data_IF_809996431394
#
_entry.id   IF_809996431394
#
_cell.length_a   1.000
_cell.length_b   1.000
_cell.length_c   1.000
_cell.angle_alpha   90.00
_cell.angle_beta   90.00
_cell.angle_gamma   90.00
#
_symmetry.space_group_name_H-M   'P 1'
#
loop_
_entity.id
_entity.type
_entity.pdbx_description
1 polymer ?
#
# COMPACT_ATOMS: atom_id res chain seq x y z
N UNK A 1 -65.77 -56.56 7.06
CA UNK A 1 -64.75 -56.14 8.21
C UNK A 1 -62.90 -56.14 8.20
N UNK A 2 -62.76 -54.95 8.74
CA UNK A 2 -61.46 -53.98 7.95
C UNK A 2 -60.52 -54.66 8.88
N UNK A 3 -59.17 -55.22 8.46
CA UNK A 3 -57.89 -56.32 8.87
C UNK A 3 -56.95 -54.76 9.89
N UNK A 4 -56.81 -54.44 10.97
CA UNK A 4 -56.31 -53.29 11.66
C UNK A 4 -54.34 -54.06 11.08
N UNK A 5 -53.76 -53.22 10.58
CA UNK A 5 -51.92 -53.32 10.86
C UNK A 5 -51.87 -51.95 11.31
N UNK A 6 -50.78 -52.34 12.57
CA UNK A 6 -50.14 -51.55 13.03
C UNK A 6 -48.80 -51.16 12.42
N UNK A 7 -48.33 -49.60 12.07
CA UNK A 7 -47.26 -49.18 11.68
C UNK A 7 -46.64 -48.62 13.07
N UNK A 8 -45.75 -49.17 13.59
CA UNK A 8 -44.83 -48.39 14.45
C UNK A 8 -44.31 -47.03 13.76
N UNK A 9 -44.32 -45.87 14.95
CA UNK A 9 -43.21 -45.26 14.12
C UNK A 9 -42.36 -44.92 14.96
N UNK A 10 -41.26 -45.10 14.23
CA UNK A 10 -39.63 -45.04 14.67
C UNK A 10 -39.44 -43.77 14.41
N UNK A 11 -38.59 -43.22 15.63
CA UNK A 11 -38.08 -41.41 15.30
C UNK A 11 -37.11 -41.90 14.73
N UNK A 12 -37.03 -40.81 13.88
CA UNK A 12 -35.65 -41.23 12.98
C UNK A 12 -34.49 -40.07 14.07
N UNK A 13 -33.07 -40.38 14.21
CA UNK A 13 -32.29 -39.60 14.31
C UNK A 13 -32.35 -38.07 13.94
N UNK A 14 -32.70 -37.08 14.02
CA UNK A 14 -32.20 -36.16 14.09
C UNK A 14 -30.82 -36.01 13.46
N UNK A 15 -30.34 -35.84 12.32
CA UNK A 15 -29.06 -35.50 11.74
C UNK A 15 -28.71 -33.94 12.58
N UNK A 16 -27.70 -33.47 13.44
CA UNK A 16 -27.57 -32.62 13.40
C UNK A 16 -26.70 -32.02 12.83
N UNK A 17 -26.43 -30.85 11.96
CA UNK A 17 -26.13 -30.38 11.09
C UNK A 17 -24.63 -29.61 12.21
N UNK A 18 -23.29 -30.04 11.52
CA UNK A 18 -21.94 -29.36 11.34
C UNK A 18 -22.33 -28.31 11.25
N UNK A 19 -22.41 -27.39 12.25
CA UNK A 19 -22.39 -25.94 11.81
C UNK A 19 -20.60 -24.97 11.43
N UNK A 20 -20.68 -25.35 9.74
CA UNK A 20 -19.41 -25.03 9.44
C UNK A 20 -18.86 -24.04 10.38
N UNK A 21 -17.80 -23.85 11.14
CA UNK A 21 -17.37 -22.88 11.87
C UNK A 21 -16.41 -21.66 10.95
N UNK A 22 -17.55 -21.28 10.16
CA UNK A 22 -17.37 -19.58 9.14
C UNK A 22 -16.06 -19.04 10.24
N UNK A 23 -14.95 -19.23 10.29
CA UNK A 23 -14.33 -18.00 10.78
C UNK A 23 -14.49 -16.72 10.17
N UNK A 24 -14.85 -15.68 10.90
CA UNK A 24 -15.41 -13.79 10.73
C UNK A 24 -14.46 -13.56 9.45
N UNK A 25 -14.72 -13.61 7.99
CA UNK A 25 -14.10 -12.58 7.28
C UNK A 25 -13.72 -11.48 7.50
N UNK A 26 -12.49 -10.93 7.73
CA UNK A 26 -11.99 -9.31 8.10
C UNK A 26 -12.78 -8.24 7.19
N UNK A 27 -13.15 -7.82 7.55
CA UNK A 27 -13.62 -6.27 6.80
C UNK A 27 -12.55 -5.53 6.17
N UNK A 28 -12.86 -4.96 5.03
CA UNK A 28 -11.82 -4.50 3.74
C UNK A 28 -10.89 -3.35 4.46
N UNK A 29 -11.56 -2.62 6.02
CA UNK A 29 -10.89 -1.64 6.63
C UNK A 29 -10.04 -2.32 7.58
N UNK A 30 -10.07 -3.32 8.13
CA UNK A 30 -9.20 -3.87 8.82
C UNK A 30 -8.40 -4.73 7.96
N UNK A 31 -7.92 -5.37 6.87
CA UNK A 31 -7.31 -5.80 6.06
C UNK A 31 -6.38 -4.53 5.70
N UNK A 32 -6.83 -3.29 4.72
CA UNK A 32 -6.22 -1.91 4.77
C UNK A 32 -5.50 -2.14 5.82
N UNK A 33 -6.22 -1.78 7.04
CA UNK A 33 -5.24 -1.41 8.17
C UNK A 33 -3.84 -2.43 8.88
N UNK A 34 -4.55 -3.39 8.63
CA UNK A 34 -2.95 -4.88 8.61
C UNK A 34 -2.11 -4.61 7.75
N UNK A 35 -2.43 -5.00 6.36
CA UNK A 35 -1.47 -4.25 5.44
C UNK A 35 -1.01 -2.85 5.61
N UNK A 36 -1.05 -1.63 5.63
CA UNK A 36 0.03 -0.67 6.22
C UNK A 36 0.79 -1.01 7.30
N UNK A 37 -0.10 -1.48 8.53
CA UNK A 37 0.94 -1.89 9.45
C UNK A 37 1.77 -2.75 9.15
N UNK A 38 1.66 -4.10 8.66
CA UNK A 38 2.60 -4.69 8.36
C UNK A 38 4.08 -3.90 7.51
N UNK A 39 3.89 -3.37 6.40
CA UNK A 39 4.71 -2.09 5.70
C UNK A 39 5.53 -1.22 7.15
N UNK A 40 4.51 -0.47 7.66
CA UNK A 40 5.46 0.55 8.65
C UNK A 40 5.81 -0.31 9.68
N UNK A 41 5.64 -1.43 9.98
CA UNK A 41 6.70 -2.12 11.53
C UNK A 41 7.91 -2.78 10.49
N UNK A 42 8.05 -2.63 9.45
CA UNK A 42 8.84 -3.73 9.00
C UNK A 42 10.33 -3.19 8.86
N UNK A 43 11.43 -3.64 9.43
CA UNK A 43 12.75 -3.03 9.65
C UNK A 43 13.55 -3.03 7.84
N UNK A 44 13.45 -2.66 7.23
CA UNK A 44 13.97 -2.44 5.90
C UNK A 44 15.87 -2.09 5.93
N UNK A 45 16.70 -3.08 5.17
CA UNK A 45 18.15 -2.88 4.90
C UNK A 45 18.00 -1.82 3.93
N UNK A 46 19.48 -1.03 3.61
CA UNK A 46 19.66 0.11 2.96
C UNK A 46 19.26 -0.09 1.42
N UNK A 47 19.88 -1.74 1.09
CA UNK A 47 19.42 -2.17 0.07
C UNK A 47 18.32 -3.08 -0.73
N UNK A 48 17.51 -2.89 0.31
CA UNK A 48 16.22 -3.56 0.28
C UNK A 48 15.55 -3.14 -0.25
N UNK A 49 14.64 -3.96 -1.30
CA UNK A 49 13.22 -3.15 -2.22
C UNK A 49 12.39 -3.90 -1.97
N UNK A 50 10.83 -3.40 -2.44
CA UNK A 50 9.68 -4.10 -1.58
C UNK A 50 9.56 -4.77 -3.50
N UNK A 51 9.18 -5.84 -3.36
CA UNK A 51 8.86 -6.29 -4.32
C UNK A 51 7.59 -5.58 -5.61
N UNK A 52 7.84 -6.17 -6.77
CA UNK A 52 6.41 -5.36 -7.40
C UNK A 52 5.45 -5.38 -6.93
N UNK A 53 4.49 -6.66 -6.30
CA UNK A 53 3.71 -7.16 -6.01
C UNK A 53 3.18 -6.42 -4.51
N UNK A 54 4.52 -6.25 -3.14
CA UNK A 54 4.47 -5.70 -2.20
C UNK A 54 4.19 -4.43 -2.34
N UNK A 55 5.06 -3.34 -3.47
CA UNK A 55 4.87 -2.10 -3.75
C UNK A 55 3.50 -1.62 -4.62
N UNK A 56 3.13 -2.45 -5.26
CA UNK A 56 1.89 -3.03 -5.74
C UNK A 56 0.66 -2.95 -4.49
N UNK A 57 0.54 -4.00 -3.71
CA UNK A 57 0.23 -4.08 -2.52
C UNK A 57 -0.43 -2.72 -1.03
N UNK A 58 0.84 -2.43 -1.01
CA UNK A 58 0.98 -0.57 -0.02
C UNK A 58 0.08 0.04 -0.82
N UNK A 59 0.37 0.73 -2.02
CA UNK A 59 0.20 1.48 -2.87
C UNK A 59 -1.60 1.79 -3.21
N UNK A 60 -1.65 0.50 -3.08
CA UNK A 60 -3.62 0.18 -2.88
C UNK A 60 -3.95 0.73 -1.74
N UNK A 61 -3.31 -0.69 -0.53
CA UNK A 61 -4.06 -0.25 0.76
C UNK A 61 -3.77 1.38 1.17
N UNK A 62 -2.91 2.27 0.72
CA UNK A 62 -3.01 3.72 0.92
C UNK A 62 -3.86 4.28 0.22
N UNK A 63 -3.98 4.14 -0.77
CA UNK A 63 -5.77 4.18 -1.34
C UNK A 63 -5.56 4.38 -2.70
N UNK A 64 -4.37 4.46 -3.68
CA UNK A 64 -4.56 4.34 -4.95
C UNK A 64 -5.24 3.22 -6.00
N UNK A 65 -5.90 3.96 -6.67
CA UNK A 65 -6.62 2.78 -7.69
C UNK A 65 -6.34 3.29 -9.37
N UNK A 66 -6.89 2.15 -9.70
CA UNK A 66 -7.12 2.12 -10.79
C UNK A 66 -6.16 2.73 -11.78
N UNK A 67 -5.94 4.04 -13.30
CA UNK A 67 -4.94 4.87 -13.50
C UNK A 67 -3.66 5.46 -12.48
N UNK A 68 -3.91 5.48 -11.63
CA UNK A 68 -3.78 6.23 -10.30
C UNK A 68 -2.69 5.21 -9.65
N UNK A 69 -3.11 4.35 -9.39
CA UNK A 69 -2.52 3.27 -8.92
C UNK A 69 -1.37 2.80 -9.65
N UNK A 70 -0.99 2.70 -11.22
CA UNK A 70 -0.06 1.84 -12.21
C UNK A 70 1.45 3.16 -12.17
N UNK A 71 0.49 4.33 -11.77
CA UNK A 71 1.58 5.75 -12.02
C UNK A 71 2.33 5.89 -10.70
N UNK A 72 1.43 5.53 -9.51
CA UNK A 72 1.98 5.65 -8.89
C UNK A 72 3.17 4.82 -8.38
N UNK A 73 2.72 3.40 -8.59
CA UNK A 73 3.63 2.49 -8.93
C UNK A 73 5.37 2.59 -10.00
N UNK A 74 4.88 3.18 -10.86
CA UNK A 74 6.00 3.10 -11.22
C UNK A 74 6.72 4.59 -11.06
N UNK A 75 6.08 5.88 -10.60
CA UNK A 75 6.81 6.41 -10.36
C UNK A 75 7.53 6.14 -9.14
N UNK A 76 7.49 5.46 -8.03
CA UNK A 76 8.16 4.68 -7.04
C UNK A 76 9.04 3.88 -7.48
N UNK A 77 9.14 3.24 -8.07
CA UNK A 77 9.94 2.67 -9.28
C UNK A 77 11.23 3.55 -10.25
N UNK A 78 10.65 4.40 -10.30
CA UNK A 78 11.49 5.29 -11.17
C UNK A 78 12.80 6.09 -10.45
N UNK A 79 11.96 6.69 -9.41
CA UNK A 79 12.96 7.45 -7.97
C UNK A 79 13.61 6.35 -7.22
N UNK A 80 13.13 5.17 -7.04
CA UNK A 80 14.13 4.32 -5.76
C UNK A 80 14.34 2.96 -6.01
N UNK A 81 13.43 2.84 -7.30
CA UNK A 81 13.32 1.43 -7.49
C UNK A 81 12.62 0.17 -6.59
N UNK A 82 11.69 1.24 -5.51
CA UNK A 82 10.61 0.78 -4.64
C UNK A 82 11.50 0.90 -3.16
N UNK A 83 12.75 1.27 -3.12
CA UNK A 83 14.18 1.11 -2.19
C UNK A 83 13.00 2.14 -0.67
N UNK A 84 12.58 1.39 0.50
CA UNK A 84 12.02 2.55 1.52
C UNK A 84 13.23 3.39 1.79
N UNK A 85 14.65 2.40 2.02
CA UNK A 85 15.52 3.78 3.02
C UNK A 85 16.47 4.36 1.25
N UNK A 86 15.92 4.27 0.57
CA UNK A 86 16.93 5.23 -0.43
C UNK A 86 17.12 7.07 -0.21
N UNK A 87 17.94 7.38 -0.07
CA UNK A 87 18.13 8.44 0.32
C UNK A 87 19.09 9.40 -0.98
N UNK A 88 18.93 10.43 -0.97
CA UNK A 88 19.38 11.27 -2.23
C UNK A 88 19.97 12.57 -1.34
N UNK A 89 20.71 12.70 -0.55
CA UNK A 89 21.96 14.00 -0.58
C UNK A 89 22.24 15.26 -1.09
N UNK A 90 22.70 15.00 -2.59
CA UNK A 90 22.76 16.05 -3.25
C UNK A 90 22.75 17.25 -3.58
N UNK A 91 22.85 18.05 -2.22
CA UNK A 91 22.47 19.45 -2.39
C UNK A 91 22.69 20.45 -3.75
N UNK A 92 24.11 19.87 -4.47
CA UNK A 92 24.31 20.82 -5.64
C UNK A 92 23.54 20.71 -7.11
N UNK A 93 22.06 19.37 -6.79
CA UNK A 93 20.64 19.33 -7.95
C UNK A 93 19.97 19.64 -7.14
N UNK A 94 19.53 20.13 -5.50
CA UNK A 94 18.58 20.77 -5.05
C UNK A 94 17.68 19.58 -3.92
N UNK A 95 18.70 18.58 -4.05
CA UNK A 95 17.92 17.40 -3.53
C UNK A 95 18.49 17.09 -1.82
N UNK A 96 17.44 16.70 -0.73
CA UNK A 96 17.41 16.19 0.11
C UNK A 96 16.34 15.29 0.41
N UNK A 97 16.35 13.80 -0.40
CA UNK A 97 15.01 13.46 -0.97
C UNK A 97 14.88 11.99 -0.45
N UNK A 98 14.22 11.63 0.35
CA UNK A 98 13.54 10.32 1.34
C UNK A 98 12.91 9.45 0.35
N UNK A 99 13.48 7.94 1.12
CA UNK A 99 12.06 6.80 0.80
C UNK A 99 11.75 6.70 -0.70
N UNK A 100 10.81 5.74 -1.05
CA UNK A 100 10.09 4.93 -1.90
C UNK A 100 9.86 6.27 -3.06
N UNK A 101 9.39 7.19 -2.60
CA UNK A 101 9.06 8.54 -3.60
C UNK A 101 9.69 9.48 -3.78
N UNK A 102 10.84 9.61 -3.13
CA UNK A 102 12.01 10.96 -3.11
C UNK A 102 11.48 12.30 -2.89
N UNK A 103 10.85 12.12 -1.58
CA UNK A 103 9.97 13.77 -1.44
C UNK A 103 11.38 14.04 -0.74
N UNK A 104 11.70 15.50 -1.47
CA UNK A 104 12.55 16.21 -0.99
C UNK A 104 12.76 16.93 -0.14
N UNK A 105 13.06 17.15 1.36
CA UNK A 105 12.92 17.84 1.99
C UNK A 105 14.36 19.33 2.53
N UNK A 106 14.51 19.47 1.38
CA UNK A 106 15.68 20.47 1.03
C UNK A 106 14.91 21.85 1.95
N UNK A 107 16.01 22.30 2.80
CA UNK A 107 15.77 23.90 2.99
C UNK A 107 13.96 23.92 3.46
N UNK A 108 13.92 25.40 3.31
CA UNK A 108 12.39 26.22 3.93
C UNK A 108 11.22 24.74 3.14
N UNK A 109 11.66 24.22 1.81
CA UNK A 109 10.20 23.05 1.63
C UNK A 109 10.25 21.79 2.85
N UNK A 110 11.35 21.58 3.24
CA UNK A 110 11.08 20.28 4.15
C UNK A 110 10.99 21.14 5.86
N UNK A 111 11.00 22.68 6.10
CA UNK A 111 10.06 23.23 7.43
C UNK A 111 8.60 22.71 6.65
N UNK A 112 8.54 23.99 5.65
CA UNK A 112 6.96 23.28 5.26
C UNK A 112 6.15 22.02 5.36
N UNK A 113 6.94 21.24 4.54
CA UNK A 113 6.33 19.82 4.41
C UNK A 113 6.35 19.38 6.15
N UNK A 114 7.39 19.43 6.71
CA UNK A 114 7.43 18.73 8.05
C UNK A 114 6.32 19.41 9.29
N UNK A 115 6.06 20.86 9.50
CA UNK A 115 5.04 21.42 9.32
C UNK A 115 3.48 20.84 8.84
N UNK A 116 3.00 20.85 7.47
CA UNK A 116 1.82 20.14 7.34
C UNK A 116 1.11 18.87 7.65
N UNK A 117 2.97 18.06 7.24
CA UNK A 117 2.71 16.57 7.82
C UNK A 117 2.49 15.61 9.01
N UNK A 118 2.90 16.94 9.92
CA UNK A 118 3.48 16.91 11.29
C UNK A 118 4.59 15.68 11.61
N UNK A 119 5.67 16.32 10.76
CA UNK A 119 6.36 15.17 10.81
C UNK A 119 7.52 15.48 11.52
N UNK A 120 8.04 14.27 13.24
CA UNK A 120 9.03 14.89 14.18
C UNK A 120 10.40 14.98 13.43
N UNK A 121 10.02 14.06 12.29
CA UNK A 121 11.84 13.84 12.11
C UNK A 121 11.32 13.52 10.36
N UNK A 122 12.51 13.69 9.25
CA UNK A 122 12.56 13.19 7.86
C UNK A 122 13.15 12.01 7.92
N UNK A 123 13.39 11.52 8.94
CA UNK A 123 13.78 9.98 8.99
C UNK A 123 12.32 8.64 8.95
N UNK A 124 11.45 9.47 9.13
CA UNK A 124 9.46 9.12 8.80
C UNK A 124 9.62 8.97 7.96
N UNK A 125 10.01 9.22 6.68
CA UNK A 125 10.11 9.20 5.13
C UNK A 125 10.92 8.34 4.74
N UNK A 126 11.58 7.47 5.67
CA UNK A 126 11.94 5.78 5.01
C UNK A 126 11.13 5.07 5.81
N UNK A 127 9.55 5.45 6.03
CA UNK A 127 8.65 4.15 6.66
C UNK A 127 7.69 4.51 5.15
N UNK A 128 8.00 3.39 4.36
CA UNK A 128 7.04 3.56 3.30
C UNK A 128 5.33 3.79 3.37
N UNK A 129 4.92 3.55 4.67
CA UNK A 129 3.57 3.92 4.07
C UNK A 129 3.55 5.56 4.37
N UNK A 130 4.20 6.02 5.71
CA UNK A 130 3.93 7.39 5.77
C UNK A 130 4.62 8.44 4.26
N UNK A 131 5.05 7.57 3.83
CA UNK A 131 6.18 8.50 2.61
C UNK A 131 5.01 7.75 0.87
N UNK A 132 4.58 6.72 1.58
CA UNK A 132 3.02 7.14 0.15
C UNK A 132 1.63 7.72 0.53
N UNK A 133 1.45 7.86 1.78
CA UNK A 133 0.40 8.74 2.20
C UNK A 133 0.53 10.00 1.91
N UNK A 134 1.50 10.92 2.15
CA UNK A 134 2.51 12.41 1.56
C UNK A 134 2.06 12.36 0.31
N UNK A 135 2.57 11.18 -0.33
CA UNK A 135 2.43 11.57 -1.65
C UNK A 135 1.12 11.14 -2.56
N UNK A 136 0.48 10.63 -1.67
CA UNK A 136 -0.88 10.27 -2.20
C UNK A 136 -1.54 11.54 -1.91
N UNK A 137 -1.61 12.42 -0.92
CA UNK A 137 -2.10 13.79 -0.60
C UNK A 137 -1.80 14.71 -1.68
N UNK A 138 -0.19 14.92 -1.58
CA UNK A 138 0.30 15.75 -2.73
C UNK A 138 0.25 15.81 -3.94
N UNK A 139 -0.43 14.08 -4.14
CA UNK A 139 -1.02 14.23 -5.90
C UNK A 139 -2.15 14.45 -5.76
N UNK A 140 -3.17 14.21 -5.50
CA UNK A 140 -4.61 14.66 -5.07
C UNK A 140 -5.25 13.12 -6.01
N UNK A 141 -4.73 12.27 -4.79
CA UNK A 141 -5.12 10.51 -5.37
C UNK A 141 -4.34 10.27 -6.40
N UNK A 142 -3.28 10.73 -6.75
CA UNK A 142 -2.57 10.52 -7.89
C UNK A 142 -2.82 11.40 -9.26
N UNK A 143 -3.39 12.40 -8.91
CA UNK A 143 -4.35 13.02 -10.46
C UNK A 143 -3.12 13.94 -10.78
N UNK A 144 -1.95 15.06 -9.78
CA UNK A 144 -1.38 15.60 -10.40
C UNK A 144 -0.04 15.42 -9.79
N UNK A 145 0.79 15.10 -10.82
CA UNK A 145 2.15 14.80 -10.63
C UNK A 145 3.24 16.00 -10.80
N UNK A 146 2.88 17.40 -10.70
CA UNK A 146 3.85 18.50 -11.05
C UNK A 146 4.82 18.23 -10.27
N UNK A 147 4.46 18.34 -8.86
CA UNK A 147 5.89 17.70 -7.60
C UNK A 147 6.83 16.72 -8.18
N UNK A 148 6.72 15.98 -9.50
CA UNK A 148 7.98 14.85 -9.70
C UNK A 148 8.36 14.90 -11.37
N UNK A 149 8.81 15.55 -11.46
CA UNK A 149 9.51 16.16 -12.50
C UNK A 149 10.13 14.56 -13.13
N UNK A 150 10.09 13.27 -13.02
CA UNK A 150 10.39 12.19 -13.77
C UNK A 150 9.11 11.98 -14.25
N UNK A 151 8.18 12.25 -13.85
CA UNK A 151 6.58 11.56 -14.68
C UNK A 151 6.42 11.38 -15.83
N UNK A 152 7.24 12.24 -16.83
CA UNK A 152 7.05 12.10 -17.97
C UNK A 152 8.55 11.33 -18.74
N UNK A 153 8.90 11.29 -17.62
CA UNK A 153 10.66 10.45 -17.77
C UNK A 153 10.49 9.20 -19.12
N UNK A 154 11.77 8.90 -20.18
CA UNK A 154 11.27 7.38 -20.62
C UNK A 154 11.62 6.13 -19.67
N UNK A 155 12.18 6.40 -18.36
CA UNK A 155 12.21 5.80 -17.05
C UNK A 155 10.84 5.58 -16.77
N UNK A 156 10.05 6.29 -16.32
CA UNK A 156 8.98 6.06 -15.87
C UNK A 156 7.90 5.40 -17.08
N UNK A 157 7.77 5.64 -18.08
CA UNK A 157 7.25 5.11 -19.20
C UNK A 157 7.92 3.68 -19.55
N UNK A 158 8.85 3.27 -19.77
CA UNK A 158 8.90 1.69 -19.40
C UNK A 158 8.41 1.03 -17.75
N UNK A 159 7.97 1.80 -16.95
CA UNK A 159 7.83 0.96 -15.63
C UNK A 159 6.38 0.66 -16.03
N UNK A 160 5.64 1.78 -16.29
CA UNK A 160 4.37 1.89 -16.50
C UNK A 160 3.74 0.66 -17.40
N UNK A 161 4.90 0.08 -18.38
CA UNK A 161 4.73 -1.32 -19.31
C UNK A 161 4.93 -2.27 -18.60
N UNK A 162 5.33 -2.37 -17.48
CA UNK A 162 5.72 -3.18 -16.51
C UNK A 162 4.83 -3.48 -15.20
N UNK A 163 3.88 -2.56 -15.45
CA UNK A 163 3.34 -2.52 -13.92
C UNK A 163 2.76 -3.74 -13.59
N UNK A 164 2.73 -5.00 -12.44
CA UNK A 164 2.34 -6.35 -12.19
C UNK A 164 0.37 -6.41 -12.25
N UNK A 165 0.53 -7.29 -13.28
CA UNK A 165 -0.92 -7.97 -13.44
C UNK A 165 -1.75 -8.27 -11.83
#
# INVERSE_FOLDING_TARGET
MITLFLFGVQPQPVQMAQALVVEPSKTQLQLKKETLEKFSNTVYKTSEMLSDTELKNLLKATGFEGVALKKAWAIAKTESNGRPMAYNGNRNTGDSSYGIFQINMLGNLGIDRKEKFELKSNILLFDPVINAEITYYMTQGGNDWSSWPSYNSGKMKEWLGKFPS
#
